data_IF_786782933836
#
_entry.id   IF_786782933836
#
_cell.length_a   1.000
_cell.length_b   1.000
_cell.length_c   1.000
_cell.angle_alpha   90.00
_cell.angle_beta   90.00
_cell.angle_gamma   90.00
#
_symmetry.space_group_name_H-M   'P 1'
#
loop_
_entity.id
_entity.type
_entity.pdbx_description
1 polymer ?
#
# COMPACT_ATOMS: atom_id res chain seq x y z
N UNK A 1 6.10 -37.66 45.13
CA UNK A 1 7.22 -37.14 43.97
C UNK A 1 7.23 -35.59 45.18
N UNK A 2 8.69 -35.64 45.57
CA UNK A 2 9.14 -34.79 46.34
C UNK A 2 9.58 -33.38 45.74
N UNK A 3 9.55 -32.30 45.46
CA UNK A 3 10.05 -31.26 44.83
C UNK A 3 10.07 -30.35 45.74
N UNK A 4 10.38 -29.29 45.73
CA UNK A 4 10.64 -28.14 46.11
C UNK A 4 10.19 -26.65 45.04
N UNK A 5 9.19 -26.30 46.21
CA UNK A 5 8.92 -24.50 44.86
C UNK A 5 9.49 -23.23 46.25
N UNK A 6 9.74 -22.64 45.42
CA UNK A 6 10.95 -20.98 45.92
C UNK A 6 9.70 -20.02 45.70
N UNK A 7 9.12 -19.45 46.03
CA UNK A 7 8.21 -17.80 46.14
C UNK A 7 9.19 -16.62 45.80
N UNK A 8 8.91 -15.55 44.98
CA UNK A 8 9.42 -14.75 45.10
C UNK A 8 9.14 -13.48 44.62
N UNK A 9 9.45 -12.24 45.55
CA UNK A 9 8.25 -11.12 45.52
C UNK A 9 9.07 -9.86 45.45
N UNK A 10 9.08 -8.65 44.47
CA UNK A 10 9.24 -7.47 44.29
C UNK A 10 8.93 -6.81 45.57
N UNK A 11 10.00 -6.55 46.30
CA UNK A 11 9.14 -5.47 47.66
C UNK A 11 9.04 -4.13 47.25
N UNK A 12 10.35 -3.59 46.04
CA UNK A 12 10.24 -2.29 45.61
C UNK A 12 8.72 -1.96 45.20
N UNK A 13 8.05 -0.91 45.88
CA UNK A 13 6.76 -0.41 45.51
C UNK A 13 6.89 0.20 43.70
N UNK A 14 7.78 1.22 43.62
CA UNK A 14 8.08 1.28 42.18
C UNK A 14 7.96 0.53 40.99
N UNK A 15 8.92 -0.83 41.74
CA UNK A 15 9.29 -1.26 40.61
C UNK A 15 8.33 -2.54 40.21
N UNK A 16 7.63 -2.74 40.85
CA UNK A 16 5.93 -3.40 41.22
C UNK A 16 4.83 -2.65 40.27
N UNK A 17 4.93 -1.22 40.70
CA UNK A 17 4.07 -0.39 39.91
C UNK A 17 4.46 -0.52 38.45
N UNK A 18 5.03 -0.03 37.93
CA UNK A 18 5.86 -0.52 36.50
C UNK A 18 5.62 -1.53 35.95
N UNK A 19 5.65 -2.97 36.86
CA UNK A 19 5.36 -4.19 36.34
C UNK A 19 4.25 -4.64 35.87
N UNK A 20 2.83 -3.74 36.55
CA UNK A 20 1.56 -3.83 36.47
C UNK A 20 1.50 -3.12 35.42
N UNK A 21 2.05 -1.82 34.93
CA UNK A 21 1.22 -0.87 33.85
C UNK A 21 2.45 -1.80 32.46
N UNK A 22 3.49 -2.30 32.99
CA UNK A 22 3.79 -3.07 31.84
C UNK A 22 2.36 -4.24 31.12
N UNK A 23 2.24 -4.66 32.08
CA UNK A 23 1.65 -5.96 32.04
C UNK A 23 0.00 -5.78 31.63
N UNK A 24 -0.35 -4.40 31.99
CA UNK A 24 -1.98 -4.03 31.84
C UNK A 24 -1.72 -3.27 30.07
N UNK A 25 -0.38 -3.15 30.07
CA UNK A 25 -0.14 -2.52 28.01
C UNK A 25 -0.06 -3.80 27.44
N UNK A 26 0.50 -5.00 27.71
CA UNK A 26 0.57 -6.30 27.39
C UNK A 26 -1.08 -6.65 26.95
N UNK A 27 -1.68 -6.41 27.94
CA UNK A 27 -3.70 -6.76 27.93
C UNK A 27 -3.95 -6.09 27.07
N UNK A 28 -3.60 -4.62 26.47
CA UNK A 28 -3.86 -4.28 24.87
C UNK A 28 -3.18 -3.89 23.82
N UNK A 29 -2.76 -4.86 22.87
CA UNK A 29 -1.68 -4.15 21.84
C UNK A 29 -2.08 -3.65 20.67
N UNK A 30 -3.29 -3.53 20.73
CA UNK A 30 -3.99 -2.25 19.71
C UNK A 30 -3.14 -0.84 20.07
N UNK A 31 -3.14 -0.33 20.82
CA UNK A 31 -2.28 0.73 20.39
C UNK A 31 -0.63 0.74 19.71
N UNK A 32 -0.09 -0.42 20.65
CA UNK A 32 1.40 -0.60 19.78
C UNK A 32 1.20 -0.81 18.46
N UNK A 33 0.13 -1.67 17.74
CA UNK A 33 -0.11 -1.98 16.40
C UNK A 33 -0.33 -0.94 14.96
N UNK A 34 -1.12 0.19 16.14
CA UNK A 34 -1.69 1.22 15.34
C UNK A 34 -0.23 2.46 15.49
N UNK A 35 0.78 2.31 16.36
CA UNK A 35 2.06 2.70 16.18
C UNK A 35 2.73 2.15 15.32
N UNK A 36 3.03 0.93 14.79
CA UNK A 36 3.63 -0.15 13.64
C UNK A 36 2.64 0.43 12.40
N UNK A 37 1.39 0.21 12.16
CA UNK A 37 0.62 0.74 11.32
C UNK A 37 0.58 1.78 10.46
N UNK A 38 1.10 3.01 11.06
CA UNK A 38 1.62 4.43 11.13
C UNK A 38 2.81 4.65 10.31
N UNK A 39 4.16 4.09 11.19
CA UNK A 39 5.66 3.05 10.58
C UNK A 39 5.00 2.71 9.03
N UNK A 40 4.40 2.09 8.90
CA UNK A 40 4.09 0.81 7.52
C UNK A 40 3.47 1.71 6.46
N UNK A 41 2.61 2.82 7.03
CA UNK A 41 1.91 3.39 6.02
C UNK A 41 3.56 4.80 5.43
N UNK A 42 3.82 5.06 6.43
CA UNK A 42 4.99 6.36 6.17
C UNK A 42 5.74 5.65 5.58
N UNK A 43 6.59 4.93 5.52
CA UNK A 43 7.34 3.95 4.61
C UNK A 43 6.54 3.69 3.01
N UNK A 44 5.53 2.69 3.11
CA UNK A 44 4.72 2.97 1.89
C UNK A 44 4.66 4.28 0.97
N UNK A 45 4.40 5.26 2.18
CA UNK A 45 4.34 6.69 1.28
C UNK A 45 5.62 7.35 0.42
N UNK A 46 6.61 7.05 0.97
CA UNK A 46 7.91 7.79 0.93
C UNK A 46 8.69 6.46 0.09
N UNK A 47 8.22 5.35 -0.63
CA UNK A 47 8.20 4.59 -1.58
C UNK A 47 7.48 5.26 -3.01
N UNK A 48 6.37 5.43 -2.57
CA UNK A 48 5.67 6.40 -3.78
C UNK A 48 6.72 7.63 -4.24
N UNK A 49 7.13 8.35 -3.22
CA UNK A 49 7.76 9.37 -3.64
C UNK A 49 9.43 9.14 -4.48
N UNK A 50 10.08 8.08 -3.55
CA UNK A 50 11.35 7.73 -3.81
C UNK A 50 11.02 6.51 -5.69
N UNK A 51 9.71 6.54 -5.62
CA UNK A 51 9.55 5.43 -6.58
C UNK A 51 10.03 3.81 -6.84
N UNK A 52 10.12 3.68 -5.44
CA UNK A 52 11.28 2.66 -4.84
C UNK A 52 10.38 1.57 -3.86
N UNK A 53 10.86 0.13 -4.26
CA UNK A 53 10.18 -0.78 -3.45
C UNK A 53 10.96 -1.16 -2.07
N UNK A 54 10.43 -2.02 -0.96
CA UNK A 54 10.69 -1.97 0.44
C UNK A 54 12.00 -2.82 0.23
N UNK A 55 13.03 -3.37 -0.83
CA UNK A 55 14.27 -3.46 -0.96
C UNK A 55 15.10 -2.47 -1.39
N UNK A 56 14.83 -1.17 -1.58
CA UNK A 56 15.02 -0.45 -2.10
C UNK A 56 15.35 -0.41 -3.87
N UNK A 57 15.21 -1.29 -4.21
CA UNK A 57 14.72 -1.41 -5.99
C UNK A 57 13.80 -0.61 -6.80
N UNK A 58 14.51 0.41 -7.61
CA UNK A 58 13.52 1.27 -8.50
C UNK A 58 12.39 0.53 -8.89
N UNK A 59 11.61 1.38 -9.04
CA UNK A 59 10.13 0.42 -10.33
C UNK A 59 10.45 0.68 -11.23
N UNK A 60 9.91 0.38 -12.37
CA UNK A 60 9.64 0.19 -13.71
C UNK A 60 9.27 0.96 -14.34
N UNK A 61 9.83 2.09 -14.89
CA UNK A 61 9.32 3.63 -15.28
C UNK A 61 8.39 3.44 -16.23
N UNK A 62 7.77 4.80 -16.23
CA UNK A 62 6.36 4.68 -17.58
C UNK A 62 6.83 4.68 -18.52
N UNK A 63 6.03 4.41 -19.81
CA UNK A 63 6.27 4.14 -21.21
C UNK A 63 6.87 5.61 -21.68
N UNK A 64 7.58 5.88 -22.56
CA UNK A 64 7.62 6.88 -22.89
C UNK A 64 6.32 7.87 -23.61
N UNK A 65 5.45 6.85 -24.44
CA UNK A 65 4.34 7.13 -24.94
C UNK A 65 2.93 7.66 -23.59
N UNK A 66 2.81 6.81 -22.07
CA UNK A 66 2.19 7.27 -21.33
C UNK A 66 3.00 8.84 -20.37
N UNK A 67 3.93 9.27 -20.53
CA UNK A 67 4.43 10.31 -20.21
C UNK A 67 3.86 11.42 -21.28
N UNK A 68 4.35 11.52 -22.38
CA UNK A 68 3.65 11.98 -23.58
C UNK A 68 2.36 12.46 -23.10
N UNK A 69 1.43 11.73 -23.32
CA UNK A 69 0.03 11.97 -23.03
C UNK A 69 -0.16 12.62 -21.37
N UNK A 70 0.34 12.54 -20.96
CA UNK A 70 -0.02 13.00 -19.44
C UNK A 70 0.73 14.86 -19.62
N UNK A 71 1.89 14.74 -20.21
CA UNK A 71 2.62 15.99 -20.48
C UNK A 71 1.08 16.93 -21.34
N UNK A 72 0.43 16.54 -22.34
CA UNK A 72 -0.53 16.95 -23.06
C UNK A 72 -1.73 17.56 -22.33
N UNK A 73 -2.05 16.64 -21.25
CA UNK A 73 -3.17 16.49 -20.27
C UNK A 73 -2.44 17.30 -18.95
N UNK A 74 -1.57 18.37 -18.76
CA UNK A 74 -1.02 18.66 -18.26
C UNK A 74 -1.00 18.04 -16.71
N UNK A 75 -0.48 16.40 -16.61
CA UNK A 75 -0.72 16.05 -15.35
C UNK A 75 0.87 15.96 -15.23
N UNK A 76 1.36 15.70 -14.15
CA UNK A 76 2.42 15.18 -13.43
C UNK A 76 3.19 13.93 -13.95
N UNK A 77 4.25 13.86 -14.89
CA UNK A 77 4.34 13.13 -16.01
C UNK A 77 5.03 12.08 -15.52
N UNK A 78 6.01 12.30 -14.45
CA UNK A 78 6.53 11.00 -13.88
C UNK A 78 6.42 10.23 -12.97
N UNK A 79 5.58 10.71 -11.97
CA UNK A 79 4.89 10.68 -10.67
C UNK A 79 4.30 8.95 -11.15
N UNK A 80 4.60 8.19 -10.63
CA UNK A 80 4.21 6.67 -10.87
C UNK A 80 2.85 6.15 -9.65
N UNK A 81 1.91 5.97 -10.30
CA UNK A 81 0.67 5.34 -9.27
C UNK A 81 0.15 6.72 -8.43
N UNK A 82 0.76 8.48 -8.92
CA UNK A 82 0.29 9.33 -8.24
C UNK A 82 -0.43 10.58 -8.91
N UNK A 83 -1.50 11.02 -8.98
CA UNK A 83 -2.47 12.12 -9.95
C UNK A 83 -2.11 13.51 -9.34
N UNK A 84 -2.01 14.38 -9.82
CA UNK A 84 -2.39 15.84 -9.32
C UNK A 84 -3.65 16.31 -10.10
N UNK A 85 -4.81 15.08 -10.47
CA UNK A 85 -5.93 15.55 -11.16
C UNK A 85 -6.78 15.52 -10.10
N UNK A 86 -7.43 16.91 -10.39
CA UNK A 86 -8.49 17.54 -9.09
C UNK A 86 -9.55 16.25 -9.01
N UNK A 87 -10.03 15.81 -8.51
CA UNK A 87 -11.50 15.03 -8.47
C UNK A 87 -11.82 14.06 -9.29
N UNK A 88 -12.25 13.04 -8.44
CA UNK A 88 -12.79 11.47 -8.74
C UNK A 88 -11.83 10.50 -8.67
N UNK A 89 -10.28 10.43 -8.18
CA UNK A 89 -9.35 9.39 -7.72
C UNK A 89 -8.82 9.42 -7.13
N UNK A 90 -8.99 9.06 -5.79
CA UNK A 90 -7.55 9.16 -5.42
C UNK A 90 -6.25 8.60 -5.56
N UNK A 91 -5.25 8.74 -5.38
CA UNK A 91 -4.09 8.35 -5.90
C UNK A 91 -3.89 7.07 -5.12
N UNK A 92 -3.51 6.23 -5.39
CA UNK A 92 -3.24 4.64 -4.68
C UNK A 92 -2.18 5.02 -3.67
N UNK A 93 -1.45 5.82 -3.19
CA UNK A 93 -0.99 6.56 -1.81
C UNK A 93 -1.88 6.66 -1.25
N UNK A 94 -2.82 8.01 -1.63
CA UNK A 94 -3.85 8.47 -0.84
C UNK A 94 -5.09 7.30 -0.23
N UNK A 95 -4.96 6.02 -0.63
CA UNK A 95 -5.78 5.31 -0.61
C UNK A 95 -5.15 4.35 1.00
N UNK A 96 -3.97 4.09 1.09
CA UNK A 96 -3.41 3.55 1.98
C UNK A 96 -3.93 3.64 3.15
N UNK A 97 -3.92 2.27 3.81
CA UNK A 97 -4.68 2.32 5.46
C UNK A 97 -4.26 1.19 5.98
N UNK A 98 -4.40 1.35 7.41
CA UNK A 98 -3.69 0.42 8.58
C UNK A 98 -5.32 -0.20 9.22
N UNK A 99 -5.34 -1.14 9.48
CA UNK A 99 -6.03 -1.73 10.51
C UNK A 99 -5.48 -2.46 11.52
N UNK A 100 -5.32 -1.96 12.97
CA UNK A 100 -4.68 -2.55 13.79
C UNK A 100 -5.26 -3.76 15.09
N UNK A 101 -5.60 -4.71 15.03
CA UNK A 101 -6.07 -5.48 16.32
C UNK A 101 -4.64 -5.80 17.08
N UNK A 102 -5.89 -6.56 18.29
CA UNK A 102 -4.52 -6.70 19.54
C UNK A 102 -3.63 -7.36 19.53
N UNK A 103 -3.31 -8.41 18.08
CA UNK A 103 -2.49 -9.43 17.74
C UNK A 103 -1.98 -8.80 16.88
N UNK A 104 -2.00 -7.85 15.73
CA UNK A 104 -1.27 -7.70 14.44
C UNK A 104 -1.98 -6.30 14.02
N UNK A 105 -0.94 -5.80 12.61
CA UNK A 105 -1.94 -4.66 12.11
C UNK A 105 -2.00 -5.15 10.37
N UNK A 106 -3.00 -4.97 9.95
CA UNK A 106 -3.05 -4.91 8.19
C UNK A 106 -3.25 -3.77 7.65
N UNK A 107 -1.63 -3.70 6.64
CA UNK A 107 -1.72 -2.23 5.77
C UNK A 107 -2.10 -2.91 4.65
N UNK A 108 -2.87 -1.94 3.81
CA UNK A 108 -3.48 -2.46 2.66
C UNK A 108 -3.84 -1.22 1.70
N UNK A 109 -4.63 -1.23 0.45
CA UNK A 109 -5.64 -0.16 0.03
C UNK A 109 -6.91 -0.71 -0.45
N UNK A 110 -7.98 -0.31 -0.02
CA UNK A 110 -9.37 -0.81 -0.52
C UNK A 110 -9.57 -0.72 -2.10
N UNK A 111 -8.67 0.20 -2.76
CA UNK A 111 -8.70 0.60 -4.49
C UNK A 111 -8.34 -0.96 -5.52
N UNK A 112 -9.39 -1.31 -6.28
CA UNK A 112 -9.17 -2.70 -7.41
C UNK A 112 -8.51 -2.86 -7.92
N UNK A 113 -7.24 -1.90 -8.28
CA UNK A 113 -5.68 -2.12 -8.83
C UNK A 113 -4.60 -2.15 -7.78
N UNK A 114 -4.82 -1.84 -6.59
CA UNK A 114 -4.16 -1.89 -5.70
C UNK A 114 -3.10 -3.35 -6.17
N UNK A 115 -3.63 -4.33 -5.92
CA UNK A 115 -3.23 -5.53 -5.99
C UNK A 115 -2.26 -5.80 -7.37
N UNK A 116 -3.02 -5.87 -8.25
CA UNK A 116 -2.05 -5.74 -9.47
C UNK A 116 -1.13 -4.79 -9.72
N UNK A 117 -0.82 -3.64 -8.87
CA UNK A 117 0.11 -3.01 -8.78
C UNK A 117 1.17 -3.45 -7.69
N UNK A 118 0.84 -3.71 -6.92
CA UNK A 118 1.90 -4.39 -5.88
C UNK A 118 2.31 -5.71 -6.53
N UNK A 119 1.98 -6.55 -7.31
CA UNK A 119 2.54 -7.55 -7.21
C UNK A 119 2.51 -7.79 -8.75
N UNK A 120 2.24 -6.86 -9.74
CA UNK A 120 2.46 -6.77 -11.11
C UNK A 120 0.91 -8.43 -11.51
N UNK A 121 1.05 -8.52 -12.94
CA UNK A 121 0.13 -9.08 -13.52
C UNK A 121 0.00 -8.85 -15.00
N UNK A 122 -0.97 -9.60 -15.40
CA UNK A 122 -1.38 -9.85 -17.02
C UNK A 122 -2.74 -9.54 -17.29
N UNK A 123 -3.31 -8.34 -17.72
CA UNK A 123 -4.64 -8.45 -18.05
C UNK A 123 -5.03 -8.45 -19.49
N UNK A 124 -5.89 -10.07 -19.59
CA UNK A 124 -6.09 -10.14 -21.14
C UNK A 124 -7.60 -9.49 -21.34
N UNK A 125 -7.67 -8.97 -22.82
CA UNK A 125 -8.66 -8.56 -22.93
C UNK A 125 -9.08 -9.45 -24.10
N UNK A 126 -10.96 -9.62 -24.40
CA UNK A 126 -10.83 -10.29 -25.12
C UNK A 126 -11.54 -9.58 -26.57
N UNK A 127 -11.22 -10.13 -27.26
CA UNK A 127 -11.79 -9.70 -28.84
C UNK A 127 -13.22 -9.24 -29.13
N UNK A 128 -13.63 -7.93 -29.49
CA UNK A 128 -14.56 -7.01 -29.16
C UNK A 128 -14.78 -5.82 -30.93
N UNK A 129 -16.05 -5.65 -30.53
CA UNK A 129 -16.17 -4.33 -31.91
C UNK A 129 -16.71 -3.36 -31.29
N UNK A 130 -16.39 -1.83 -31.79
CA UNK A 130 -16.17 -0.81 -31.42
C UNK A 130 -17.27 0.36 -32.74
N UNK A 131 -18.18 0.47 -32.21
CA UNK A 131 -18.85 1.31 -33.32
C UNK A 131 -17.93 2.55 -33.61
N UNK A 132 -17.67 3.39 -34.24
CA UNK A 132 -16.66 4.45 -34.89
C UNK A 132 -17.49 5.12 -35.78
N UNK A 133 -17.34 6.18 -36.04
CA UNK A 133 -17.64 7.53 -36.96
C UNK A 133 -16.49 8.24 -37.28
N UNK A 134 -15.96 8.21 -38.15
CA UNK A 134 -14.85 8.49 -38.90
C UNK A 134 -13.63 8.02 -37.60
N UNK A 135 -13.04 9.03 -36.73
CA UNK A 135 -12.12 8.75 -35.95
C UNK A 135 -12.30 8.72 -34.78
N UNK A 136 -13.72 8.78 -34.10
CA UNK A 136 -14.16 8.63 -33.24
C UNK A 136 -15.31 7.55 -32.72
N UNK A 137 -15.22 7.19 -31.11
CA UNK A 137 -16.52 6.42 -30.88
C UNK A 137 -17.55 7.03 -31.05
N UNK A 138 -18.59 6.55 -31.72
CA UNK A 138 -20.08 6.99 -31.31
C UNK A 138 -20.86 5.86 -30.56
N UNK A 139 -22.20 6.29 -30.91
CA UNK A 139 -22.95 5.37 -30.58
C UNK A 139 -23.74 4.71 -31.91
N UNK A 140 -24.34 3.42 -31.79
CA UNK A 140 -24.75 2.79 -32.76
C UNK A 140 -25.83 3.91 -33.53
N UNK A 141 -26.58 4.79 -33.50
CA UNK A 141 -27.52 6.01 -33.88
C UNK A 141 -27.00 6.79 -34.62
N UNK A 142 -25.77 7.02 -35.05
CA UNK A 142 -25.23 7.70 -35.41
C UNK A 142 -25.30 7.54 -37.22
N UNK A 143 -25.30 7.92 -37.95
CA UNK A 143 -25.36 7.76 -39.47
C UNK A 143 -23.88 7.82 -40.04
N UNK A 144 -22.92 6.90 -40.96
CA UNK A 144 -21.95 7.03 -41.43
C UNK A 144 -20.75 6.22 -40.24
N UNK A 145 -21.39 5.40 -39.62
CA UNK A 145 -20.63 4.83 -38.75
C UNK A 145 -20.05 3.06 -39.51
N UNK A 146 -18.91 2.51 -38.25
CA UNK A 146 -18.64 1.67 -38.78
C UNK A 146 -18.74 0.65 -37.36
N UNK A 147 -18.36 -0.92 -37.62
CA UNK A 147 -18.12 -1.31 -36.12
C UNK A 147 -16.34 -1.60 -36.56
N UNK A 148 -15.72 -1.35 -35.52
CA UNK A 148 -14.12 -1.57 -35.81
C UNK A 148 -14.03 -2.87 -34.87
N UNK A 149 -13.58 -4.22 -35.45
CA UNK A 149 -12.84 -4.94 -34.73
C UNK A 149 -11.34 -4.70 -34.16
N UNK A 150 -11.63 -5.16 -32.92
CA UNK A 150 -10.40 -4.95 -31.83
C UNK A 150 -10.34 -6.71 -31.41
N UNK A 151 -8.93 -6.99 -31.90
CA UNK A 151 -8.65 -8.27 -31.73
C UNK A 151 -8.38 -8.22 -29.93
N UNK A 152 -8.16 -9.56 -29.64
CA UNK A 152 -7.99 -9.85 -28.31
C UNK A 152 -6.37 -9.56 -27.85
N UNK A 153 -6.04 -9.04 -26.84
CA UNK A 153 -4.44 -8.74 -26.77
C UNK A 153 -4.30 -8.40 -24.79
N UNK A 154 -3.05 -9.21 -24.49
CA UNK A 154 -2.68 -8.63 -23.25
C UNK A 154 -2.40 -7.24 -22.59
N UNK A 155 -2.25 -7.19 -21.54
CA UNK A 155 -1.94 -5.55 -20.66
C UNK A 155 -1.06 -6.14 -20.02
N UNK A 156 0.54 -6.40 -19.92
CA UNK A 156 1.28 -6.23 -19.03
C UNK A 156 2.06 -5.31 -18.09
N UNK A 157 1.21 -5.68 -16.65
CA UNK A 157 1.65 -4.29 -15.83
C UNK A 157 2.84 -4.71 -14.74
N UNK A 158 3.78 -4.18 -14.54
CA UNK A 158 4.88 -4.46 -13.75
C UNK A 158 4.58 -3.85 -12.56
N UNK A 159 5.32 -4.96 -11.67
CA UNK A 159 5.19 -5.10 -10.42
C UNK A 159 6.12 -3.89 -10.15
N UNK A 160 4.99 -2.92 -8.52
CA UNK A 160 5.51 -1.71 -8.18
C UNK A 160 5.26 -2.20 -6.42
N UNK A 161 5.94 -3.16 -5.71
CA UNK A 161 5.38 -3.18 -4.30
C UNK A 161 5.76 -1.80 -4.05
N UNK A 162 4.92 -1.61 -2.81
CA UNK A 162 4.99 -0.21 -1.96
C UNK A 162 4.52 -0.55 -0.77
N UNK A 163 3.75 -1.78 -0.55
CA UNK A 163 3.87 -2.39 0.81
C UNK A 163 4.81 -3.65 0.98
N UNK A 164 5.13 -3.42 2.69
CA UNK A 164 6.25 -4.41 2.53
C UNK A 164 7.19 -4.25 3.99
N UNK A 165 7.98 -4.93 4.96
CA UNK A 165 9.00 -4.29 5.49
C UNK A 165 10.46 -3.92 4.81
N UNK A 166 10.56 -2.98 5.03
CA UNK A 166 12.39 -2.84 4.95
C UNK A 166 13.07 -3.06 6.04
N UNK A 167 14.34 -3.31 6.29
CA UNK A 167 15.33 -3.46 7.34
C UNK A 167 15.00 -2.17 8.08
N UNK A 168 14.95 -0.60 7.73
CA UNK A 168 14.42 0.35 8.01
C UNK A 168 13.51 0.23 9.03
N UNK A 169 12.37 -0.31 8.13
CA UNK A 169 11.07 -0.29 9.40
C UNK A 169 11.24 -1.87 10.37
N UNK A 170 11.57 -2.22 10.44
CA UNK A 170 12.25 -3.36 11.04
C UNK A 170 12.68 -2.52 12.72
N UNK A 171 13.66 -1.84 11.93
CA UNK A 171 14.59 -0.81 13.38
C UNK A 171 13.26 -0.04 13.81
N UNK A 172 12.51 0.87 12.93
CA UNK A 172 11.59 1.05 13.63
C UNK A 172 10.19 1.13 14.78
N UNK A 173 10.18 -0.52 14.02
CA UNK A 173 9.63 -1.54 14.55
C UNK A 173 9.95 -1.29 16.20
N UNK A 174 10.84 -1.78 16.25
CA UNK A 174 11.65 -2.40 17.28
C UNK A 174 11.98 -1.18 18.30
N UNK A 175 12.56 -0.31 17.76
CA UNK A 175 12.42 1.13 18.62
C UNK A 175 10.86 1.68 19.02
N UNK A 176 10.00 1.59 18.11
CA UNK A 176 8.54 1.61 18.84
C UNK A 176 8.10 0.33 19.89
N UNK A 177 8.77 -0.66 20.00
CA UNK A 177 8.23 -1.85 20.86
C UNK A 177 9.15 -1.55 22.25
N UNK A 178 10.17 -1.03 22.15
CA UNK A 178 11.25 -0.58 23.19
C UNK A 178 10.89 0.60 23.72
N UNK A 179 10.61 1.52 23.33
CA UNK A 179 10.04 3.14 23.52
C UNK A 179 8.30 2.40 24.24
N UNK A 180 7.69 1.31 23.73
CA UNK A 180 6.29 1.08 24.43
C UNK A 180 6.35 0.61 25.68
N UNK A 181 6.99 0.00 25.72
CA UNK A 181 7.53 -1.05 27.11
C UNK A 181 8.46 -0.47 28.38
N UNK A 182 9.16 0.97 27.38
CA UNK A 182 9.92 1.68 28.63
C UNK A 182 9.47 2.30 29.18
N UNK A 183 8.09 2.93 29.34
CA UNK A 183 7.06 3.72 29.67
C UNK A 183 6.36 3.86 30.92
#
# INVERSE_FOLDING_TARGET
>A
MAGISVSVELQEAAARQALRDMLARMGDLRPFYKGVGEILLNSARERFDSQSGPNGAPWAPLKPATVRARIKKNQLPLMILQSNTNGKNSSLKASLNAIPSDKDVRVGSPVRWAAIHQLGGTINKDAGSRYMVGRRFAQRDKEGGKDVSIKAHSIRIPARPYIGVSDLDQERILEAAEEWLSV
#
